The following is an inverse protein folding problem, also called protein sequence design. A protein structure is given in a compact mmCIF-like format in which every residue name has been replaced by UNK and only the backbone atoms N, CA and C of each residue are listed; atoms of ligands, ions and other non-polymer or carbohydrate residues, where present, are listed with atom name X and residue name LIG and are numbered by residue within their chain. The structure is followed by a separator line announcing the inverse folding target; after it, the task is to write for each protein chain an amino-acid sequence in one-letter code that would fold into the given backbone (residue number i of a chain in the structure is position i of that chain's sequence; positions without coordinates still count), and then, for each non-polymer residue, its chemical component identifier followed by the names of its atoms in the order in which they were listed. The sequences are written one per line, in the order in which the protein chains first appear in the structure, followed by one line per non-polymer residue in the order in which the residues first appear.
data_IF_395517123235
#
_entry.id   IF_395517123235
#
_cell.length_a   1.000
_cell.length_b   1.000
_cell.length_c   1.000
_cell.angle_alpha   90.00
_cell.angle_beta   90.00
_cell.angle_gamma   90.00
#
_symmetry.space_group_name_H-M   'P 1'
#
loop_
_entity.id
_entity.type
_entity.pdbx_description
1 polymer ?
#
# COMPACT_ATOMS: atom_id res chain seq x y z
N UNK A 1 14.45 6.35 -4.56
CA UNK A 1 13.80 6.02 -3.65
C UNK A 1 14.13 3.86 -4.40
N UNK A 2 14.81 3.35 -3.58
CA UNK A 2 14.79 1.96 -3.84
C UNK A 2 13.77 0.85 -3.54
N UNK A 3 13.61 -0.01 -4.63
CA UNK A 3 12.90 -1.23 -4.33
C UNK A 3 13.60 -2.10 -3.50
N UNK A 4 12.68 -3.09 -3.21
CA UNK A 4 13.57 -4.08 -2.11
C UNK A 4 12.28 -5.34 -2.27
N UNK A 5 12.59 -6.53 -2.94
CA UNK A 5 11.82 -7.39 -3.12
C UNK A 5 12.29 -8.13 -1.61
N UNK A 6 11.47 -8.47 -0.64
CA UNK A 6 11.38 -9.23 0.26
C UNK A 6 11.42 -10.56 0.19
N UNK A 7 10.19 -10.87 -0.69
CA UNK A 7 10.07 -12.75 -1.00
C UNK A 7 8.76 -12.74 -0.59
N UNK A 8 8.51 -13.91 -1.01
CA UNK A 8 6.87 -14.56 -0.49
C UNK A 8 6.70 -15.22 0.83
N UNK A 9 5.61 -15.21 1.58
CA UNK A 9 5.34 -16.39 3.15
C UNK A 9 6.22 -15.38 3.81
N UNK A 10 6.41 -13.90 3.97
CA UNK A 10 6.99 -13.07 5.17
C UNK A 10 5.61 -12.52 6.19
N UNK A 11 6.08 -13.20 7.34
CA UNK A 11 5.07 -12.55 8.66
C UNK A 11 5.14 -11.18 8.56
N UNK A 12 3.63 -11.28 9.41
CA UNK A 12 3.20 -9.52 9.58
C UNK A 12 4.12 -9.00 10.42
N UNK A 13 4.93 -9.84 11.31
CA UNK A 13 5.30 -9.30 12.37
C UNK A 13 6.89 -9.00 11.99
N UNK A 14 7.95 -9.25 11.21
CA UNK A 14 8.51 -8.99 10.52
C UNK A 14 8.65 -8.18 9.90
N UNK A 15 7.68 -8.16 9.17
CA UNK A 15 7.87 -7.17 7.96
C UNK A 15 7.17 -5.68 8.44
N UNK A 16 6.52 -6.09 9.82
CA UNK A 16 6.36 -4.41 10.78
C UNK A 16 7.71 -3.89 11.82
N UNK A 17 8.30 -5.15 11.91
CA UNK A 17 9.42 -5.11 12.65
C UNK A 17 10.88 -4.14 11.72
N UNK A 18 10.78 -4.03 10.59
CA UNK A 18 11.77 -3.87 9.41
C UNK A 18 11.05 -2.84 8.74
N UNK A 19 9.85 -2.20 9.02
CA UNK A 19 9.39 -0.93 8.17
C UNK A 19 9.42 -0.24 10.02
N UNK A 20 9.46 -0.12 11.15
CA UNK A 20 9.87 0.61 12.33
C UNK A 20 11.06 0.31 12.32
N UNK A 21 12.29 -0.29 11.97
CA UNK A 21 13.69 -0.13 11.62
C UNK A 21 14.09 0.82 11.16
N UNK A 22 13.47 1.29 9.81
CA UNK A 22 13.75 1.78 8.69
C UNK A 22 13.40 3.25 8.42
N UNK A 23 11.62 3.61 9.32
CA UNK A 23 11.43 4.27 10.16
C UNK A 23 12.66 5.38 10.63
N UNK A 24 12.78 4.27 11.59
CA UNK A 24 13.93 4.98 12.73
C UNK A 24 15.24 5.48 12.15
N UNK A 25 15.85 4.36 11.26
CA UNK A 25 16.94 5.20 10.58
C UNK A 25 16.54 6.39 9.26
N UNK A 26 15.87 6.12 8.99
CA UNK A 26 15.58 7.47 7.92
C UNK A 26 15.33 8.50 9.08
N UNK A 27 14.36 8.61 9.86
CA UNK A 27 15.04 9.58 11.41
C UNK A 27 16.06 10.06 11.55
N UNK A 28 16.99 9.09 11.75
CA UNK A 28 18.30 9.97 12.17
C UNK A 28 18.88 10.09 10.98
N UNK A 29 18.48 10.03 9.83
CA UNK A 29 19.24 10.38 8.68
C UNK A 29 20.52 9.01 8.07
N UNK A 30 19.80 8.24 8.36
CA UNK A 30 21.16 6.63 8.35
C UNK A 30 20.62 5.56 7.25
N UNK A 31 19.44 6.21 6.16
CA UNK A 31 19.05 5.11 5.39
C UNK A 31 18.31 5.96 4.43
N UNK A 32 18.32 5.94 3.19
CA UNK A 32 17.31 6.20 2.40
C UNK A 32 15.70 5.76 2.19
N UNK A 33 14.90 6.65 1.73
CA UNK A 33 13.53 6.35 1.21
C UNK A 33 14.01 4.74 0.69
N UNK A 34 12.68 3.78 0.65
CA UNK A 34 12.85 2.59 0.04
C UNK A 34 11.38 2.21 -0.39
N UNK A 35 11.10 1.38 -0.85
CA UNK A 35 9.89 0.55 -1.02
C UNK A 35 9.89 -1.10 -0.81
N UNK A 36 9.38 -1.32 -0.05
CA UNK A 36 9.49 -2.61 0.71
C UNK A 36 8.19 -3.36 -0.70
N UNK A 37 8.41 -4.62 -1.20
CA UNK A 37 7.44 -5.59 -1.91
C UNK A 37 7.58 -6.41 -1.28
N UNK A 38 6.30 -7.39 -1.13
CA UNK A 38 6.74 -8.60 -0.65
C UNK A 38 5.09 -9.18 -0.52
N UNK A 39 5.14 -10.26 -0.76
CA UNK A 39 4.17 -11.42 0.23
C UNK A 39 3.37 -11.64 1.57
N UNK A 40 2.48 -11.60 2.24
CA UNK A 40 2.52 -11.88 3.57
C UNK A 40 2.27 -13.52 3.50
N UNK A 41 2.37 -14.28 4.73
CA UNK A 41 1.83 -15.33 5.31
C UNK A 41 0.63 -15.13 5.36
N UNK A 42 -0.86 -15.89 5.28
CA UNK A 42 -2.03 -15.85 5.55
C UNK A 42 -2.38 -14.77 6.69
N UNK A 43 -2.70 -13.74 6.44
CA UNK A 43 -2.84 -12.79 8.27
C UNK A 43 -4.16 -11.86 7.67
N UNK A 44 -5.25 -11.82 8.48
CA UNK A 44 -5.84 -10.48 9.26
C UNK A 44 -5.29 -9.40 9.89
N UNK A 45 -5.74 -8.21 9.15
CA UNK A 45 -4.92 -7.41 9.70
C UNK A 45 -6.03 -6.00 9.82
N UNK A 46 -6.49 -5.27 10.61
CA UNK A 46 -7.42 -4.12 11.82
C UNK A 46 -6.67 -3.05 11.70
N UNK A 47 -7.03 -1.80 11.26
CA UNK A 47 -6.54 -0.85 11.63
C UNK A 47 -7.29 0.23 13.09
N UNK A 48 -6.69 1.18 13.19
CA UNK A 48 -6.82 1.95 14.48
C UNK A 48 -8.79 2.17 14.61
N UNK A 49 -9.86 1.74 13.38
CA UNK A 49 -11.11 2.13 13.59
C UNK A 49 -11.34 1.25 14.62
N UNK A 50 -12.18 1.60 15.69
CA UNK A 50 -12.73 0.99 17.02
C UNK A 50 -14.02 -0.30 16.37
N UNK A 51 -14.42 0.59 15.32
CA UNK A 51 -15.55 -0.86 14.58
C UNK A 51 -15.25 -2.25 14.23
N UNK A 52 -14.66 -2.61 14.69
CA UNK A 52 -14.67 -4.51 14.65
C UNK A 52 -15.95 -5.11 13.85
N UNK A 53 -16.75 -4.89 13.58
CA UNK A 53 -18.13 -5.28 12.80
C UNK A 53 -17.75 -5.76 11.50
N UNK A 54 -16.36 -5.18 10.96
CA UNK A 54 -15.38 -5.31 9.69
C UNK A 54 -14.93 -6.85 9.89
N UNK A 55 -14.80 -7.64 10.90
CA UNK A 55 -13.75 -8.88 11.44
C UNK A 55 -14.86 -9.92 10.71
N UNK A 56 -16.09 -9.32 10.89
CA UNK A 56 -17.17 -10.68 11.44
C UNK A 56 -17.03 -11.25 12.74
N UNK A 57 -17.05 -12.43 13.15
CA UNK A 57 -17.21 -13.34 13.86
C UNK A 57 -15.11 -13.54 13.73
N UNK A 58 -14.33 -13.30 14.42
CA UNK A 58 -13.36 -12.53 14.61
C UNK A 58 -12.75 -14.20 15.15
N UNK A 59 -13.41 -15.05 16.01
CA UNK A 59 -12.48 -16.23 16.83
C UNK A 59 -13.28 -17.37 15.58
N UNK A 60 -13.67 -17.33 14.01
CA UNK A 60 -14.20 -18.01 12.89
C UNK A 60 -12.85 -17.69 12.01
N UNK A 61 -12.09 -16.81 12.17
CA UNK A 61 -10.98 -16.44 10.73
C UNK A 61 -10.09 -17.51 10.86
N UNK A 62 -9.98 -18.13 9.62
CA UNK A 62 -8.74 -18.98 8.94
C UNK A 62 -7.40 -18.81 9.09
N UNK A 63 -6.97 -17.39 10.00
CA UNK A 63 -5.92 -17.01 10.05
C UNK A 63 -6.00 -15.96 11.06
N UNK A 64 -4.78 -15.62 11.58
CA UNK A 64 -4.03 -14.93 12.59
C UNK A 64 -5.11 -13.10 12.06
N UNK A 65 -5.21 -12.80 13.09
CA UNK A 65 -5.38 -10.81 13.29
C UNK A 65 -4.38 -10.53 14.06
N UNK A 66 -4.47 -9.17 13.23
CA UNK A 66 -3.15 -8.46 13.95
C UNK A 66 -4.03 -6.90 14.05
N UNK A 67 -3.76 -6.24 15.42
CA UNK A 67 -4.50 -5.10 15.28
C UNK A 67 -3.13 -3.87 15.14
N UNK A 68 -3.35 -3.15 14.19
CA UNK A 68 -2.25 -2.22 13.50
C UNK A 68 -2.52 -1.26 13.35
N UNK A 69 -1.49 0.25 13.70
CA UNK A 69 -1.36 1.46 13.48
C UNK A 69 -2.05 1.84 12.45
N UNK A 70 -2.61 1.51 11.20
CA UNK A 70 -2.57 1.77 10.24
C UNK A 70 -4.23 2.75 10.05
N UNK A 71 -4.56 3.55 8.96
CA UNK A 71 -6.27 3.68 8.81
C UNK A 71 -6.59 2.89 7.91
N UNK A 72 -7.96 2.94 8.44
CA UNK A 72 -9.28 1.77 7.73
C UNK A 72 -9.43 0.84 8.46
N UNK A 73 -10.16 -0.31 8.43
CA UNK A 73 -10.97 -1.25 9.47
C UNK A 73 -10.02 -2.69 8.47
N UNK A 74 -10.81 -3.60 8.59
CA UNK A 74 -10.21 -5.03 8.27
C UNK A 74 -10.09 -5.56 7.05
N UNK A 75 -8.90 -5.95 6.44
CA UNK A 75 -8.62 -6.14 5.67
C UNK A 75 -7.86 -7.68 5.85
N UNK A 76 -7.24 -8.77 4.59
CA UNK A 76 -6.74 -9.98 4.38
C UNK A 76 -5.55 -9.61 3.41
N UNK A 77 -4.53 -10.53 4.29
CA UNK A 77 -2.97 -10.52 3.01
C UNK A 77 -2.38 -11.59 2.75
N UNK A 78 -2.19 -11.88 2.05
CA UNK A 78 -1.38 -13.66 1.78
C UNK A 78 -1.18 -14.21 0.16
N UNK A 79 -0.67 -15.19 -0.09
CA UNK A 79 -0.48 -15.55 -1.24
C UNK A 79 -0.81 -14.77 -1.92
N UNK A 80 -0.72 -14.41 -3.43
CA UNK A 80 -0.83 -13.36 -4.52
C UNK A 80 -1.71 -12.22 -4.38
N UNK A 81 -1.28 -11.93 -3.19
CA UNK A 81 -1.18 -10.37 -2.72
C UNK A 81 0.20 -9.89 -2.64
N UNK A 82 0.03 -8.76 -3.31
CA UNK A 82 1.27 -7.95 -3.49
C UNK A 82 1.09 -7.20 -2.78
N UNK A 83 1.71 -6.48 -1.32
CA UNK A 83 2.03 -5.83 -0.52
C UNK A 83 3.06 -5.06 -0.65
N UNK A 84 2.97 -3.63 -1.06
CA UNK A 84 3.70 -3.06 -0.89
C UNK A 84 3.78 -1.48 0.45
N UNK A 85 4.96 -1.30 0.92
CA UNK A 85 5.02 -0.40 1.83
C UNK A 85 6.27 0.61 1.47
N UNK A 86 5.73 1.68 1.33
CA UNK A 86 6.79 3.17 0.82
C UNK A 86 7.16 3.36 2.32
N UNK A 87 8.47 3.05 2.47
CA UNK A 87 9.16 3.80 3.49
C UNK A 87 9.59 5.59 2.96
N UNK A 88 8.82 6.60 3.24
CA UNK A 88 9.57 7.83 2.45
C UNK A 88 9.35 9.12 3.44
N UNK A 89 10.15 10.09 3.35
CA UNK A 89 10.29 11.09 4.16
C UNK A 89 9.27 12.01 3.84
N UNK A 90 7.70 12.12 3.92
CA UNK A 90 6.96 12.89 3.59
C UNK A 90 7.18 14.75 3.44
N UNK A 91 8.43 14.92 4.86
CA UNK A 91 8.70 16.40 4.68
C UNK A 91 9.26 16.27 3.52
N UNK A 92 9.59 16.06 2.56
CA UNK A 92 9.99 16.26 1.29
C UNK A 92 9.36 16.39 0.79
N UNK A 93 7.85 16.31 0.88
CA UNK A 93 6.57 15.92 -0.26
C UNK A 93 5.85 16.88 0.72
N UNK A 94 5.71 17.99 0.57
CA UNK A 94 4.78 19.11 1.07
C UNK A 94 4.23 18.43 2.58
N UNK A 95 4.84 17.53 3.58
CA UNK A 95 3.83 17.07 4.46
C UNK A 95 2.57 17.27 4.83
N UNK A 96 1.89 16.64 3.47
CA UNK A 96 0.58 15.73 3.32
C UNK A 96 0.04 14.82 2.89
N UNK A 97 -0.62 14.09 3.89
CA UNK A 97 -1.21 12.75 3.69
C UNK A 97 -2.08 12.52 3.12
N UNK A 98 -2.94 13.50 2.92
CA UNK A 98 -3.92 13.68 1.23
C UNK A 98 -3.42 13.63 0.05
N UNK A 99 -2.31 14.37 -0.50
CA UNK A 99 -1.40 14.21 -1.85
C UNK A 99 -0.73 12.72 -1.49
N UNK A 100 0.09 12.25 -0.48
CA UNK A 100 0.71 10.98 -0.39
C UNK A 100 -0.66 9.50 -0.65
N UNK A 101 -1.61 9.96 -0.48
CA UNK A 101 -2.75 8.77 -0.79
C UNK A 101 -3.34 9.33 -1.92
N UNK A 102 -2.83 10.15 -2.40
CA UNK A 102 -3.99 10.16 -3.97
C UNK A 102 -2.49 10.01 -5.04
N UNK A 103 -1.10 10.12 -4.84
CA UNK A 103 0.11 9.13 -5.33
C UNK A 103 0.02 7.83 -5.27
N UNK A 104 -0.16 7.51 -4.30
CA UNK A 104 -0.13 5.82 -4.45
C UNK A 104 -1.66 5.10 -5.00
N UNK A 105 -2.80 5.74 -5.21
CA UNK A 105 -4.01 5.62 -6.14
C UNK A 105 -3.70 5.57 -7.66
N UNK A 106 -2.77 6.99 -7.43
CA UNK A 106 -2.49 7.26 -9.04
C UNK A 106 -1.54 6.19 -9.56
N UNK A 107 -0.44 6.10 -9.06
CA UNK A 107 0.58 5.23 -8.99
C UNK A 107 0.17 3.65 -9.25
N UNK A 108 -0.76 3.50 -8.79
CA UNK A 108 -1.58 2.24 -8.71
C UNK A 108 -2.84 1.92 -9.93
N UNK A 109 -3.07 2.89 -10.79
CA UNK A 109 -4.06 3.30 -11.26
C UNK A 109 -3.16 3.50 -12.95
N UNK A 110 -2.18 4.13 -12.94
CA UNK A 110 -1.39 4.18 -13.84
C UNK A 110 -0.60 2.76 -14.06
N UNK A 111 -0.30 2.09 -13.13
CA UNK A 111 0.58 0.76 -13.53
C UNK A 111 -0.89 -0.26 -14.28
N UNK A 112 -1.97 -0.36 -13.36
CA UNK A 112 -3.05 -1.06 -13.94
C UNK A 112 -3.23 -0.19 -15.22
N UNK A 113 -2.80 0.59 -16.15
CA UNK A 113 -3.71 1.22 -17.55
C UNK A 113 -2.43 0.27 -18.18
N UNK A 114 -1.43 -0.24 -17.76
CA UNK A 114 -0.26 -0.57 -18.87
C UNK A 114 -1.01 -2.24 -19.47
N UNK A 115 -1.57 -3.11 -18.19
CA UNK A 115 -3.02 -4.03 -18.46
C UNK A 115 -4.04 -3.64 -19.21
N UNK A 116 -4.27 -2.68 -19.53
CA UNK A 116 -5.68 -2.57 -20.54
C UNK A 116 -6.82 -2.60 -18.89
N UNK A 117 -6.25 -2.43 -17.78
CA UNK A 117 -7.53 -2.21 -17.50
C UNK A 117 -7.80 -0.85 -16.70
N UNK A 118 -9.26 0.15 -16.48
CA UNK A 118 -9.90 1.46 -16.45
C UNK A 118 -9.92 1.09 -15.09
N UNK A 119 -9.19 1.72 -14.17
CA UNK A 119 -9.61 1.55 -12.76
C UNK A 119 -9.59 3.39 -12.60
N UNK A 120 -10.30 3.49 -11.41
CA UNK A 120 -10.29 4.11 -10.84
C UNK A 120 -10.18 4.39 -9.06
N UNK A 121 -10.71 6.03 -8.71
CA UNK A 121 -10.63 6.33 -7.11
C UNK A 121 -12.43 6.33 -6.97
N UNK A 122 -13.02 6.15 -6.10
CA UNK A 122 -14.32 6.46 -5.35
C UNK A 122 -14.35 7.34 -4.34
N UNK A 123 -15.18 8.14 -4.47
CA UNK A 123 -15.32 9.34 -3.40
C UNK A 123 -15.44 8.77 -1.75
N UNK A 124 -14.84 8.87 -1.04
CA UNK A 124 -14.96 8.76 0.48
C UNK A 124 -14.42 7.18 0.51
N UNK A 125 -14.08 6.63 -0.67
CA UNK A 125 -13.45 5.03 -0.43
C UNK A 125 -11.93 4.85 -0.78
N UNK A 126 -11.36 5.25 0.20
CA UNK A 126 -9.70 5.18 -0.18
C UNK A 126 -9.45 3.56 -0.98
N UNK A 127 -8.73 3.81 -1.91
CA UNK A 127 -8.14 2.35 -2.54
C UNK A 127 -8.67 2.62 -4.55
N UNK A 128 -8.57 1.52 -4.85
CA UNK A 128 -8.26 1.43 -6.30
C UNK A 128 -9.44 0.40 -6.59
N UNK A 129 -10.17 0.71 -7.93
CA UNK A 129 -11.64 -0.05 -8.13
C UNK A 129 -11.92 -0.15 -9.37
N UNK A 130 -12.33 -1.25 -10.15
CA UNK A 130 -12.72 -1.55 -11.55
C UNK A 130 -13.92 -1.78 -11.19
N UNK A 131 -14.48 -0.90 -12.14
CA UNK A 131 -15.90 -0.54 -11.53
C UNK A 131 -16.67 -0.82 -10.05
N UNK A 132 -17.46 -1.52 -9.48
CA UNK A 132 -17.54 -1.04 -7.97
C UNK A 132 -16.96 -2.63 -7.38
N UNK A 133 -15.77 -3.31 -7.99
CA UNK A 133 -14.95 -3.70 -7.79
C UNK A 133 -13.39 -3.56 -7.30
N UNK A 134 -13.45 -3.96 -5.43
CA UNK A 134 -12.10 -3.08 -5.06
C UNK A 134 -10.82 -4.80 -5.53
N UNK A 135 -9.98 -3.79 -6.31
CA UNK A 135 -8.70 -4.53 -6.58
C UNK A 135 -7.49 -3.82 -5.75
N UNK A 136 -7.16 -3.08 -4.93
CA UNK A 136 -6.28 -2.78 -4.50
C UNK A 136 -6.84 -1.91 -3.19
N UNK A 137 -6.26 -2.22 -1.83
CA UNK A 137 -6.08 -1.11 -0.48
C UNK A 137 -5.31 -0.81 0.04
N UNK A 138 -5.62 0.19 0.52
CA UNK A 138 -4.57 1.65 0.98
C UNK A 138 -4.89 2.15 2.22
N UNK A 139 -4.03 1.69 3.32
CA UNK A 139 -4.03 1.90 4.39
C UNK A 139 -2.54 2.12 4.86
N UNK A 140 -2.15 3.28 5.29
CA UNK A 140 -1.10 3.98 5.46
C UNK A 140 -0.96 4.66 6.82
N UNK A 141 0.03 4.54 7.50
CA UNK A 141 0.41 4.88 9.05
C UNK A 141 1.98 6.28 8.44
N UNK A 142 1.76 7.15 9.88
CA UNK A 142 2.92 8.11 9.47
C UNK A 142 3.32 8.22 11.22
N UNK A 143 4.55 8.09 11.04
CA UNK A 143 5.48 8.27 11.96
C UNK A 143 6.27 9.67 12.29
N UNK A 144 6.37 10.76 12.51
CA UNK A 144 7.01 11.93 12.79
C UNK A 144 7.38 12.21 10.97
N UNK A 145 6.06 12.51 10.19
CA UNK A 145 5.97 12.25 8.73
C UNK A 145 7.27 11.21 7.76
N UNK A 146 7.46 10.52 8.58
CA UNK A 146 8.06 9.02 7.72
C UNK A 146 6.74 8.22 7.56
N UNK A 147 6.07 7.48 6.36
CA UNK A 147 5.32 6.78 5.92
C UNK A 147 5.82 5.13 6.14
N UNK A 148 4.54 4.80 6.71
CA UNK A 148 4.68 3.25 6.96
C UNK A 148 3.22 2.22 6.93
N UNK A 149 3.08 1.38 6.50
CA UNK A 149 2.39 0.43 5.62
C UNK A 149 2.34 0.95 4.04
N UNK A 150 1.01 0.72 3.71
CA UNK A 150 0.49 1.36 2.36
C UNK A 150 -0.02 0.42 1.14
N UNK A 151 0.21 0.13 0.47
CA UNK A 151 -1.09 -0.87 -0.45
C UNK A 151 -1.06 -2.09 -0.19
N UNK A 152 -2.11 -2.66 -0.77
CA UNK A 152 -1.72 -3.96 -0.95
C UNK A 152 -2.88 -4.49 -2.02
N UNK A 153 -2.15 -4.53 -3.56
CA UNK A 153 -3.00 -5.18 -4.92
C UNK A 153 -3.21 -6.90 -4.71
N UNK A 154 -4.25 -7.36 -5.29
CA UNK A 154 -4.75 -8.73 -5.55
C UNK A 154 -4.17 -8.50 -6.75
N UNK A 155 -3.52 -9.32 -7.13
CA UNK A 155 -2.65 -9.97 -8.35
C UNK A 155 -3.05 -11.29 -8.98
N UNK A 156 -3.30 -12.09 -7.77
CA UNK A 156 -3.95 -13.48 -8.85
C UNK A 156 -5.55 -14.26 -8.01
N UNK A 157 -5.92 -14.93 -8.53
CA UNK A 157 -7.01 -15.23 -7.75
C UNK A 157 -7.04 -15.91 -6.50
N UNK A 158 -5.54 -16.18 -6.17
CA UNK A 158 -5.59 -17.08 -4.71
C UNK A 158 -5.69 -16.06 -3.76
N UNK A 159 -5.64 -14.82 -3.76
CA UNK A 159 -5.58 -13.70 -2.95
C UNK A 159 -7.04 -13.33 -2.68
N UNK A 160 -8.21 -13.64 -3.04
CA UNK A 160 -9.76 -12.89 -2.95
C UNK A 160 -10.42 -14.07 -2.21
N UNK A 161 -10.08 -15.88 -2.12
CA UNK A 161 -11.29 -16.38 -1.10
C UNK A 161 -11.54 -15.84 0.45
N UNK A 162 -9.96 -15.40 1.16
CA UNK A 162 -10.15 -15.22 2.35
C UNK A 162 -10.84 -13.78 2.83
N UNK A 163 -11.17 -12.85 1.83
CA UNK A 163 -12.04 -11.63 1.84
C UNK A 163 -14.11 -12.16 2.08
N UNK A 164 -14.52 -13.20 1.65
CA UNK A 164 -15.58 -13.77 2.12
C UNK A 164 -15.72 -13.50 3.72
N UNK A 165 -14.74 -13.94 4.52
CA UNK A 165 -14.96 -13.71 5.89
C UNK A 165 -14.88 -12.60 6.74
N UNK A 166 -14.95 -11.72 5.85
CA UNK A 166 -14.68 -10.26 6.46
C UNK A 166 -15.29 -9.20 5.71
N UNK A 167 -15.66 -8.59 6.02
CA UNK A 167 -16.70 -7.42 5.26
C UNK A 167 -15.30 -6.45 5.03
N UNK A 168 -14.51 -6.41 3.84
CA UNK A 168 -13.35 -5.33 3.61
C UNK A 168 -13.45 -4.04 3.81
N UNK A 169 -12.79 -2.97 4.27
CA UNK A 169 -13.30 -1.73 4.53
C UNK A 169 -14.57 -1.19 5.58
N UNK A 170 -14.81 -2.33 5.81
CA UNK A 170 -16.68 -1.83 6.53
C UNK A 170 -17.33 -1.57 5.43
N UNK A 171 -17.23 -2.05 4.16
CA UNK A 171 -18.23 -1.55 3.23
C UNK A 171 -18.90 -2.66 2.85
N UNK A 172 -20.37 -3.14 3.16
CA UNK A 172 -21.42 -4.06 2.81
C UNK A 172 -21.67 -3.63 1.74
N UNK A 173 -21.58 -4.87 1.12
CA UNK A 173 -21.77 -5.29 -0.66
C UNK A 173 -20.87 -5.30 -0.99
N UNK A 174 -19.13 -4.87 -1.02
CA UNK A 174 -17.93 -4.52 -1.83
C UNK A 174 -17.54 -5.49 -2.47
N UNK A 175 -17.37 -6.31 -3.54
CA UNK A 175 -16.76 -7.24 -3.88
C UNK A 175 -14.98 -6.94 -4.25
N UNK A 176 -14.56 -7.81 -3.81
CA UNK A 176 -13.12 -7.90 -4.66
C UNK A 176 -12.96 -8.22 -6.05
N UNK A 177 -11.53 -7.68 -6.31
CA UNK A 177 -11.55 -8.16 -7.94
C UNK A 177 -9.79 -8.24 -7.36
N UNK A 178 -9.09 -9.27 -8.85
CA UNK A 178 -7.73 -9.60 -8.92
C UNK A 178 -7.35 -9.01 -10.24
N UNK A 179 -5.78 -8.93 -10.25
CA UNK A 179 -5.25 -8.70 -11.70
C UNK A 179 -5.14 -9.20 -12.46
N UNK A 180 -4.89 -11.13 -12.51
CA UNK A 180 -5.50 -12.02 -13.23
C UNK A 180 -6.74 -12.31 -13.85
N UNK A 181 -8.02 -11.62 -12.89
CA UNK A 181 -9.55 -12.37 -13.57
C UNK A 181 -9.42 -10.69 -14.19
N UNK A 182 -8.85 -9.69 -13.97
CA UNK A 182 -9.35 -8.18 -15.05
C UNK A 182 -8.44 -8.26 -16.24
N UNK A 183 -6.96 -9.11 -16.41
CA UNK A 183 -6.34 -8.65 -17.39
C UNK A 183 -6.61 -10.22 -18.37
N UNK A 184 -6.76 -11.28 -17.76
CA UNK A 184 -6.90 -12.54 -18.43
C UNK A 184 -5.09 -13.17 -18.84
N UNK A 185 -4.26 -13.05 -17.81
CA UNK A 185 -2.89 -13.19 -17.98
C UNK A 185 -2.80 -13.99 -17.12
N UNK A 186 -1.41 -14.17 -16.69
CA UNK A 186 -1.00 -14.98 -15.41
C UNK A 186 0.33 -14.11 -15.09
N UNK A 187 -0.09 -12.59 -14.31
CA UNK A 187 1.07 -11.86 -13.19
C UNK A 187 1.75 -12.46 -12.25
N UNK A 188 2.71 -12.62 -12.15
CA UNK A 188 3.27 -12.54 -11.22
C UNK A 188 3.36 -11.33 -10.15
N UNK A 189 3.79 -11.29 -8.89
CA UNK A 189 3.57 -10.40 -7.50
C UNK A 189 4.68 -9.58 -7.91
N UNK A 190 5.53 -10.26 -8.43
CA UNK A 190 7.35 -10.26 -8.29
C UNK A 190 7.28 -8.74 -9.46
N UNK A 191 6.84 -9.51 -10.60
CA UNK A 191 7.00 -8.71 -11.99
C UNK A 191 5.94 -7.20 -11.88
N UNK A 192 4.94 -7.49 -11.09
CA UNK A 192 3.54 -6.61 -11.22
C UNK A 192 4.10 -5.72 -9.63
N UNK A 193 5.37 -5.81 -8.90
CA UNK A 193 6.09 -4.73 -8.25
C UNK A 193 7.07 -4.27 -8.40
N UNK A 194 8.03 -4.41 -9.45
CA UNK A 194 8.63 -3.93 -9.98
C UNK A 194 8.25 -2.81 -11.57
N UNK A 195 6.87 -3.18 -11.68
CA UNK A 195 6.02 -2.33 -12.90
C UNK A 195 5.75 -0.84 -11.58
N UNK A 196 4.77 -1.34 -10.74
CA UNK A 196 5.04 -0.31 -9.48
C UNK A 196 5.53 0.59 -8.84
N UNK A 197 6.91 -0.25 -8.73
CA UNK A 197 7.91 0.94 -8.72
C UNK A 197 8.35 2.30 -9.45
N UNK A 198 8.10 1.49 -10.91
CA UNK A 198 8.24 2.27 -12.14
C UNK A 198 7.33 4.44 -11.68
N UNK A 199 5.94 3.37 -11.67
CA UNK A 199 5.12 4.52 -11.68
C UNK A 199 4.91 5.03 -10.62
N UNK A 200 5.41 4.93 -9.06
CA UNK A 200 5.34 5.19 -7.83
C UNK A 200 6.92 6.27 -7.97
N UNK A 201 7.83 6.19 -8.57
CA UNK A 201 8.75 6.87 -8.57
C UNK A 201 8.33 8.38 -9.61
N UNK A 202 8.05 8.01 -10.59
CA UNK A 202 6.85 9.11 -11.57
C UNK A 202 6.37 10.23 -10.56
N UNK A 203 5.49 9.81 -10.39
CA UNK A 203 4.70 10.22 -8.81
C UNK A 203 5.16 11.27 -8.14
N UNK A 204 6.41 10.48 -7.32
CA UNK A 204 6.99 11.18 -6.41
C UNK A 204 8.23 12.22 -7.07
N UNK A 205 8.46 11.97 -7.79
CA UNK A 205 9.30 13.04 -8.79
C UNK A 205 8.35 14.44 -9.20
N UNK A 206 7.03 14.24 -9.59
CA UNK A 206 5.91 15.42 -10.18
C UNK A 206 5.51 16.12 -8.73
N UNK A 207 5.72 15.17 -7.38
CA UNK A 207 5.27 16.21 -6.00
C UNK A 207 6.31 16.61 -5.61
N UNK A 208 7.91 16.24 -5.70
CA UNK A 208 8.93 16.62 -5.86
C UNK A 208 8.92 18.43 -6.28
N UNK A 209 8.36 18.20 -7.77
CA UNK A 209 8.81 19.05 -8.92
C UNK A 209 7.74 20.61 -8.30
N UNK A 210 6.45 19.84 -8.04
CA UNK A 210 5.17 20.50 -7.60
C UNK A 210 5.51 21.20 -6.57
N UNK A 211 6.40 21.10 -5.64
CA UNK A 211 6.04 21.50 -3.84
C UNK A 211 7.35 22.33 -4.27
N UNK A 212 6.42 23.89 -3.70
CA UNK A 212 7.58 25.28 -3.85
C UNK A 212 8.68 25.23 -3.42
N UNK A 213 10.07 25.38 -3.60
CA UNK A 213 11.44 24.97 -3.22
C UNK A 213 11.44 25.78 -2.38
N UNK A 214 12.13 24.73 -1.19
CA UNK A 214 12.40 25.58 0.12
C UNK A 214 14.12 25.85 -0.24
N UNK A 215 14.36 27.30 -0.28
CA UNK A 215 15.69 27.18 -0.13
C UNK A 215 17.52 27.05 -0.86
N UNK A 216 17.50 27.48 -2.23
CA UNK A 216 18.93 27.34 -2.43
C UNK A 216 19.49 27.51 -1.41
N UNK A 217 20.68 26.39 -0.98
CA UNK A 217 21.73 27.02 -0.39
C UNK A 217 22.68 28.09 -0.95
N UNK A 218 22.69 29.18 -0.68
CA UNK A 218 23.22 30.25 -0.45
C UNK A 218 24.88 30.20 -1.43
N UNK A 219 25.09 30.84 -2.46
CA UNK A 219 26.32 30.68 -2.62
C UNK A 219 26.61 31.69 -2.24
N UNK A 220 27.79 31.49 -0.77
CA UNK A 220 28.74 32.50 -0.45
C UNK A 220 29.75 32.23 -1.40
N UNK A 221 30.53 33.04 -2.54
CA UNK A 221 31.91 32.98 -2.89
C UNK A 221 32.04 34.55 -1.73
N UNK A 222 33.51 34.21 -1.48
CA UNK A 222 34.49 35.69 -0.81
C UNK A 222 34.06 35.58 0.67
#
# INVERSE_FOLDING_TARGET
MIPCWLGTDISYQDALALQEDHVSRIQAGEASETLFLLEHSPVYTIGRTRNRSSLGDSSRLPHPVYEINRGGQATYHGPGHLVGYPILDLRNYGKDLHSYLRLLERSLIDMLNEFGIKATVREGLTGVWVQDRKIASIGVGVRKWISMHGFALNVTAESLPPFIHITPCGIEGVTTTCLHDECGENPSTRDVGERILHHLSLQIEEIADSSPSGSKPGNTCK
#
